data_IF_430330099130
#
_entry.id   IF_430330099130
#
_cell.length_a   1.000
_cell.length_b   1.000
_cell.length_c   1.000
_cell.angle_alpha   90.00
_cell.angle_beta   90.00
_cell.angle_gamma   90.00
#
_symmetry.space_group_name_H-M   'P 1'
#
loop_
_entity.id
_entity.type
_entity.pdbx_description
1 polymer ?
#
# COMPACT_ATOMS: atom_id res chain seq x y z
N UNK A 1 -5.40 -12.94 -17.32
CA UNK A 1 -4.19 -14.03 -16.40
C UNK A 1 -3.68 -13.06 -15.26
N UNK A 2 -4.51 -13.08 -14.20
CA UNK A 2 -4.08 -11.70 -12.65
C UNK A 2 -2.84 -12.63 -12.50
N UNK A 3 -1.99 -13.03 -13.06
CA UNK A 3 -0.57 -13.75 -11.69
C UNK A 3 0.13 -13.32 -10.83
N UNK A 4 -0.20 -11.73 -10.81
CA UNK A 4 0.61 -10.58 -10.58
C UNK A 4 1.04 -10.50 -8.99
N UNK A 5 -0.62 -11.09 -8.38
CA UNK A 5 -0.35 -11.71 -6.89
C UNK A 5 -1.17 -13.09 -6.46
N UNK A 6 -0.91 -13.51 -7.41
CA UNK A 6 -1.40 -15.02 -7.24
C UNK A 6 -0.46 -15.37 -6.16
N UNK A 7 0.62 -15.25 -5.90
CA UNK A 7 1.79 -15.83 -5.31
C UNK A 7 1.21 -15.11 -3.49
N UNK A 8 0.89 -13.89 -3.41
CA UNK A 8 0.42 -13.37 -2.17
C UNK A 8 -0.81 -13.70 -1.82
N UNK A 9 -1.72 -14.22 -2.79
CA UNK A 9 -3.42 -14.97 -2.13
C UNK A 9 -2.38 -16.19 -1.67
N UNK A 10 -0.96 -17.13 -2.19
CA UNK A 10 -1.00 -18.15 -1.72
C UNK A 10 -0.58 -18.09 -0.20
N UNK A 11 0.42 -17.11 -0.12
CA UNK A 11 1.35 -16.92 1.20
C UNK A 11 0.12 -16.46 1.88
N UNK A 12 -1.10 -15.81 1.78
CA UNK A 12 -2.01 -15.41 2.68
C UNK A 12 -2.52 -16.72 3.17
N UNK A 13 -2.77 -17.74 2.42
CA UNK A 13 -3.40 -18.68 2.67
C UNK A 13 -3.13 -19.86 3.69
N UNK A 14 -1.77 -19.93 3.19
CA UNK A 14 -0.82 -21.09 4.30
C UNK A 14 -0.21 -20.73 5.12
N UNK A 15 -0.50 -19.02 5.36
CA UNK A 15 -0.25 -18.64 7.20
C UNK A 15 -1.46 -18.53 8.21
N UNK A 16 -1.23 -18.59 9.61
CA UNK A 16 -2.51 -18.40 10.32
C UNK A 16 -2.08 -16.96 11.35
N UNK A 17 -3.02 -16.36 11.49
CA UNK A 17 -2.97 -15.21 12.83
C UNK A 17 -2.71 -14.21 11.81
N UNK A 18 -1.97 -14.01 10.27
CA UNK A 18 -2.00 -12.52 9.58
C UNK A 18 -3.43 -11.92 9.77
N UNK A 19 -3.21 -10.71 9.81
CA UNK A 19 -4.24 -9.79 9.94
C UNK A 19 -4.22 -9.03 8.11
N UNK A 20 -2.59 -8.10 7.58
CA UNK A 20 -2.71 -7.39 7.14
C UNK A 20 -1.34 -7.97 5.78
N UNK A 21 -1.20 -8.38 4.33
CA UNK A 21 -0.32 -8.24 3.58
C UNK A 21 0.14 -7.15 3.07
N UNK A 22 0.93 -6.57 3.41
CA UNK A 22 1.34 -5.51 2.30
C UNK A 22 2.49 -6.01 1.30
N UNK A 23 2.08 -6.21 0.19
CA UNK A 23 3.04 -6.68 -1.08
C UNK A 23 3.19 -5.98 -1.66
N UNK A 24 4.59 -5.45 -2.48
CA UNK A 24 5.22 -4.89 -3.73
C UNK A 24 5.94 -6.04 -4.75
N UNK A 25 6.92 -5.52 -5.27
CA UNK A 25 7.51 -6.38 -6.31
C UNK A 25 6.80 -6.78 -7.63
N UNK A 26 5.49 -6.56 -7.67
CA UNK A 26 4.80 -6.97 -9.16
C UNK A 26 4.25 -5.85 -9.17
N UNK A 27 4.36 -4.45 -8.78
CA UNK A 27 3.95 -3.68 -9.22
C UNK A 27 2.86 -3.32 -9.53
N UNK A 28 1.41 -3.94 -9.24
CA UNK A 28 0.24 -4.20 -8.87
C UNK A 28 -0.35 -3.99 -8.15
N UNK A 29 -1.41 -2.43 -8.49
CA UNK A 29 -1.85 -1.99 -7.19
C UNK A 29 -3.35 -2.69 -6.78
N UNK A 30 -3.86 -2.46 -5.82
CA UNK A 30 -4.74 -3.36 -5.76
C UNK A 30 -6.09 -2.36 -4.74
N UNK A 31 -7.28 -2.07 -6.33
CA UNK A 31 -8.00 -0.50 -5.64
C UNK A 31 -8.97 -0.98 -4.93
N UNK A 32 -9.41 -2.22 -4.10
CA UNK A 32 -10.19 -2.97 -3.11
C UNK A 32 -9.11 -3.79 -2.58
N UNK A 33 -8.98 -4.43 -1.43
CA UNK A 33 -8.32 -4.93 -0.45
C UNK A 33 -8.87 -6.10 -1.17
N UNK A 34 -7.91 -6.63 -1.09
CA UNK A 34 -7.48 -8.50 -1.47
C UNK A 34 -8.42 -9.24 -0.32
N UNK A 35 -9.20 -9.89 -0.09
CA UNK A 35 -9.71 -10.50 1.52
C UNK A 35 -9.33 -12.19 0.87
N UNK A 36 -8.35 -12.63 2.14
CA UNK A 36 -8.11 -14.17 1.85
C UNK A 36 -8.06 -14.56 3.10
N UNK A 37 -9.28 -15.16 3.53
CA UNK A 37 -9.66 -15.63 4.95
C UNK A 37 -9.94 -14.65 5.86
N UNK A 38 -9.29 -14.33 6.91
CA UNK A 38 -9.34 -12.81 7.62
C UNK A 38 -8.09 -12.04 7.13
N UNK A 39 -6.85 -12.11 6.36
CA UNK A 39 -6.03 -11.68 5.58
C UNK A 39 -6.76 -10.86 4.69
N UNK A 40 -6.23 -9.49 5.02
CA UNK A 40 -6.36 -8.23 3.46
C UNK A 40 -5.00 -8.01 2.87
N UNK A 41 -5.00 -8.42 1.85
CA UNK A 41 -3.85 -8.02 0.83
C UNK A 41 -3.83 -6.95 0.08
N UNK A 42 -2.82 -5.99 0.46
CA UNK A 42 -3.09 -4.06 -0.39
C UNK A 42 -1.66 -4.26 -1.31
N UNK A 43 -1.55 -3.76 -2.05
CA UNK A 43 -0.27 -2.85 -2.59
C UNK A 43 -0.49 -1.77 -3.74
N UNK A 44 0.14 -1.13 -4.42
CA UNK A 44 0.26 -0.34 -4.98
C UNK A 44 0.85 0.00 -6.65
N UNK A 45 0.36 0.52 -7.82
CA UNK A 45 1.03 0.54 -8.82
C UNK A 45 2.58 0.78 -8.94
N UNK A 46 3.44 1.22 -8.37
CA UNK A 46 4.64 1.40 -7.74
C UNK A 46 5.32 3.17 -8.22
N UNK A 47 6.39 3.42 -7.84
CA UNK A 47 6.67 4.75 -8.47
C UNK A 47 5.97 6.15 -7.77
N UNK A 48 5.20 5.62 -7.11
CA UNK A 48 4.63 7.14 -6.23
C UNK A 48 3.35 7.22 -7.11
N UNK A 49 2.98 6.60 -8.21
CA UNK A 49 1.69 7.06 -8.53
C UNK A 49 0.58 7.04 -8.03
N UNK A 50 0.41 5.84 -7.18
CA UNK A 50 -0.54 5.76 -5.91
C UNK A 50 -0.02 5.48 -4.68
N UNK A 51 -1.19 6.06 -3.42
CA UNK A 51 -1.16 5.51 -2.03
C UNK A 51 -1.91 4.97 -1.34
N UNK A 52 -1.85 3.67 -0.87
CA UNK A 52 -3.14 3.27 -0.09
C UNK A 52 -3.30 3.92 1.17
N UNK A 53 -4.38 3.96 1.40
CA UNK A 53 -5.06 4.44 2.83
C UNK A 53 -6.02 3.36 3.43
N UNK A 54 -5.75 2.53 4.28
CA UNK A 54 -6.72 1.55 4.73
C UNK A 54 -6.98 2.22 6.06
N UNK A 55 -8.56 2.47 6.48
CA UNK A 55 -8.70 2.19 7.64
C UNK A 55 -9.81 1.79 8.14
N UNK A 56 -9.33 1.09 9.32
CA UNK A 56 -9.82 0.20 10.52
C UNK A 56 -10.82 0.89 11.71
N UNK A 57 -11.65 0.39 11.35
CA UNK A 57 -12.29 0.35 13.14
C UNK A 57 -11.86 -0.89 13.85
N UNK A 58 -11.08 -1.08 15.13
CA UNK A 58 -10.87 -2.10 15.87
C UNK A 58 -11.16 -1.96 17.34
N UNK A 59 -11.40 -3.15 17.50
CA UNK A 59 -12.94 -4.14 18.73
C UNK A 59 -12.29 -4.04 19.62
N UNK A 60 -11.03 -3.34 19.66
CA UNK A 60 -10.49 -3.69 21.31
C UNK A 60 -9.44 -5.23 21.67
N UNK A 61 -10.02 -6.17 21.01
CA UNK A 61 -9.59 -7.30 20.63
C UNK A 61 -8.41 -7.85 19.47
N UNK A 62 -6.98 -8.25 19.96
CA UNK A 62 -6.41 -8.90 19.43
C UNK A 62 -7.25 -9.45 17.77
N UNK A 63 -6.67 -8.98 16.58
CA UNK A 63 -7.00 -9.85 15.34
C UNK A 63 -8.57 -9.57 15.12
N UNK A 64 -9.04 -8.58 15.76
CA UNK A 64 -10.60 -8.53 15.32
C UNK A 64 -10.76 -6.49 14.59
N UNK A 65 -11.22 -6.53 13.71
CA UNK A 65 -11.36 -5.20 13.01
C UNK A 65 -12.48 -5.07 12.15
N UNK A 66 -12.70 -3.72 11.85
CA UNK A 66 -13.49 -3.86 10.71
C UNK A 66 -13.10 -3.27 9.44
N UNK A 67 -13.15 -3.02 7.83
CA UNK A 67 -12.85 -2.34 7.50
C UNK A 67 -13.96 -0.79 7.03
N UNK A 68 -13.42 0.32 7.80
CA UNK A 68 -14.09 1.31 7.78
C UNK A 68 -14.35 1.83 6.56
N UNK A 69 -12.84 2.03 5.62
CA UNK A 69 -12.87 2.95 4.63
C UNK A 69 -11.28 2.33 4.02
N UNK A 70 -11.20 2.46 2.89
CA UNK A 70 -10.14 1.71 2.01
C UNK A 70 -9.93 2.73 1.05
N UNK A 71 -8.62 3.32 0.25
CA UNK A 71 -8.90 3.98 -0.87
C UNK A 71 -7.11 3.61 -1.48
N UNK A 72 -7.18 3.82 -2.41
CA UNK A 72 -6.05 3.73 -3.34
C UNK A 72 -6.04 5.06 -3.97
N UNK A 73 -5.32 5.98 -4.00
CA UNK A 73 -5.74 7.36 -3.82
C UNK A 73 -4.13 7.71 -5.30
N UNK A 74 -4.37 8.07 -6.66
CA UNK A 74 -3.69 8.32 -7.50
C UNK A 74 -2.60 10.22 -6.87
N UNK A 75 -1.83 9.96 -6.81
CA UNK A 75 -1.09 11.14 -6.47
C UNK A 75 -0.95 12.25 -7.84
N UNK A 76 -1.25 13.40 -7.93
CA UNK A 76 -0.90 13.99 -8.98
C UNK A 76 -0.04 15.13 -8.43
N UNK A 77 0.89 15.46 -8.58
CA UNK A 77 1.62 16.87 -8.06
C UNK A 77 1.12 17.95 -7.87
N UNK A 78 0.46 18.15 -8.89
CA UNK A 78 -0.53 19.84 -8.93
C UNK A 78 -1.42 19.71 -7.51
N UNK A 79 -1.78 18.53 -7.13
CA UNK A 79 -2.83 18.39 -6.04
C UNK A 79 -1.96 18.42 -4.90
N UNK A 80 -0.72 18.65 -4.57
CA UNK A 80 0.19 18.53 -3.11
C UNK A 80 1.24 19.17 -2.90
N UNK A 81 1.21 19.92 -1.69
CA UNK A 81 2.31 20.52 -1.56
C UNK A 81 3.52 20.17 -0.73
N UNK A 82 4.69 20.19 -1.94
CA UNK A 82 5.70 19.35 -1.46
C UNK A 82 6.46 19.97 -0.39
N UNK A 83 6.75 18.62 0.60
CA UNK A 83 7.45 19.30 1.99
C UNK A 83 8.25 19.75 1.82
N UNK A 84 8.91 21.42 2.20
CA UNK A 84 10.28 21.67 1.98
C UNK A 84 11.39 20.86 2.89
N UNK A 85 11.62 20.20 3.57
CA UNK A 85 12.62 19.12 3.80
C UNK A 85 12.98 18.51 2.62
N UNK A 86 11.96 18.10 2.04
CA UNK A 86 12.51 16.97 1.04
C UNK A 86 13.04 17.85 -0.25
N UNK A 87 12.13 19.08 -0.54
CA UNK A 87 13.04 19.56 -1.63
C UNK A 87 14.74 20.41 -1.69
N UNK A 88 15.23 20.13 -0.29
CA UNK A 88 15.96 20.89 -0.19
C UNK A 88 17.09 19.53 -0.42
N UNK A 89 16.63 18.46 -0.01
CA UNK A 89 17.36 17.52 0.41
C UNK A 89 17.76 17.31 -1.18
N UNK A 90 16.60 17.12 -2.22
CA UNK A 90 16.98 16.77 -3.53
C UNK A 90 17.54 17.67 -4.71
N UNK A 91 17.35 18.39 -4.44
CA UNK A 91 18.18 19.87 -5.33
C UNK A 91 19.60 19.84 -4.65
N UNK A 92 19.73 19.36 -3.19
CA UNK A 92 21.45 19.41 -2.52
C UNK A 92 22.21 17.56 -3.25
N UNK A 93 21.44 17.12 -3.43
CA UNK A 93 21.87 15.68 -4.31
C UNK A 93 21.71 15.97 -5.88
N UNK A 94 21.30 16.75 -6.36
CA UNK A 94 21.41 16.99 -7.69
C UNK A 94 22.56 17.92 -7.91
N UNK A 95 22.69 19.29 -6.81
CA UNK A 95 23.96 19.87 -7.34
C UNK A 95 25.05 19.45 -7.00
N UNK A 96 24.98 18.21 -6.21
CA UNK A 96 26.17 17.29 -5.66
C UNK A 96 27.26 16.61 -7.10
N UNK A 97 25.95 15.89 -7.95
CA UNK A 97 26.06 14.96 -8.89
C UNK A 97 26.54 15.71 -10.50
N UNK A 98 26.54 16.93 -10.28
CA UNK A 98 26.99 17.85 -11.34
C UNK A 98 29.18 18.50 -11.03
#
# INVERSE_FOLDING_TARGET
MRRALDKDIQTASQVKGLDILITGHAHVGTPEPIKVGNTLILSTDSGGIDVGKLVLDYQEKPHQFTVKNFELKTIFADEWEARSANETGDRRLEQKAR
#
